data_IF_718699138693
#
_entry.id   IF_718699138693
#
_cell.length_a   1.000
_cell.length_b   1.000
_cell.length_c   1.000
_cell.angle_alpha   90.00
_cell.angle_beta   90.00
_cell.angle_gamma   90.00
#
_symmetry.space_group_name_H-M   'P 1'
#
loop_
_entity.id
_entity.type
_entity.pdbx_description
1 polymer ?
#
# COMPACT_ATOMS: atom_id res chain seq x y z
N UNK A 1 -19.90 -8.88 5.94
CA UNK A 1 -19.48 -7.33 6.04
C UNK A 1 -20.40 -6.81 7.27
N UNK A 2 -20.20 -6.35 8.14
CA UNK A 2 -20.62 -5.44 9.53
C UNK A 2 -20.67 -4.01 9.48
N UNK A 3 -21.42 -3.37 10.05
CA UNK A 3 -20.91 -2.05 10.44
C UNK A 3 -19.68 -1.50 10.56
N UNK A 4 -18.35 -0.91 10.47
CA UNK A 4 -17.32 -0.78 10.84
C UNK A 4 -16.53 -1.63 10.08
N UNK A 5 -17.38 -3.32 9.66
CA UNK A 5 -15.81 -3.78 9.11
C UNK A 5 -14.69 -3.51 8.19
N UNK A 6 -12.89 -3.61 8.38
CA UNK A 6 -12.29 -3.34 7.81
C UNK A 6 -12.16 -4.53 6.77
N UNK A 7 -12.05 -4.23 5.76
CA UNK A 7 -11.28 -5.03 4.41
C UNK A 7 -10.15 -4.98 4.42
N UNK A 8 -8.69 -6.04 4.29
CA UNK A 8 -7.20 -5.58 4.21
C UNK A 8 -7.11 -5.96 3.30
N UNK A 9 -6.35 -5.61 2.40
CA UNK A 9 -5.89 -5.78 1.42
C UNK A 9 -4.20 -5.84 1.43
N UNK A 10 -4.08 -7.14 0.70
CA UNK A 10 -2.18 -6.67 0.92
C UNK A 10 -1.68 -6.62 -0.39
N UNK A 11 -0.95 -5.92 -0.88
CA UNK A 11 -0.64 -5.55 -2.03
C UNK A 11 1.14 -5.21 -1.89
N UNK A 12 1.93 -5.72 -2.46
CA UNK A 12 3.41 -6.02 -2.74
C UNK A 12 3.80 -4.51 -3.10
N UNK A 13 4.81 -3.83 -2.04
CA UNK A 13 5.35 -2.57 -1.58
C UNK A 13 6.43 -2.23 -2.57
N UNK A 14 7.60 -3.86 -2.92
CA UNK A 14 8.39 -3.21 -3.59
C UNK A 14 8.42 -4.01 -5.30
N UNK A 15 7.21 -3.55 -5.82
CA UNK A 15 7.40 -4.16 -7.19
C UNK A 15 8.46 -4.01 -8.22
N UNK A 16 8.64 -4.56 -9.20
CA UNK A 16 9.81 -4.00 -9.88
C UNK A 16 10.20 -2.85 -10.77
N UNK A 17 11.04 -2.08 -11.05
CA UNK A 17 10.95 -0.95 -11.48
C UNK A 17 10.15 -0.84 -13.22
N UNK A 18 9.13 -0.12 -13.09
CA UNK A 18 8.21 -0.31 -14.24
C UNK A 18 7.10 -1.01 -14.35
N UNK A 19 6.46 -1.75 -13.05
CA UNK A 19 5.25 -2.15 -13.08
C UNK A 19 4.61 -1.24 -12.28
N UNK A 20 3.24 -1.10 -13.18
CA UNK A 20 2.10 -0.30 -12.88
C UNK A 20 1.59 -1.13 -11.61
N UNK A 21 0.75 -0.50 -10.39
CA UNK A 21 0.28 -0.81 -9.65
C UNK A 21 -1.17 -1.11 -10.22
N UNK A 22 -1.28 -2.38 -10.03
CA UNK A 22 -3.11 -3.18 -10.49
C UNK A 22 -3.92 -2.79 -9.92
N UNK A 23 -5.24 -2.75 -10.70
CA UNK A 23 -6.64 -2.27 -9.90
C UNK A 23 -6.70 -3.55 -8.79
N UNK A 24 -7.23 -2.93 -7.80
CA UNK A 24 -7.71 -3.82 -6.77
C UNK A 24 -9.33 -4.26 -6.60
N UNK A 25 -9.31 -5.39 -6.89
CA UNK A 25 -10.62 -6.72 -7.02
C UNK A 25 -10.82 -6.97 -5.84
N UNK A 26 -12.26 -6.69 -5.28
CA UNK A 26 -12.95 -7.34 -4.46
C UNK A 26 -14.16 -7.67 -4.86
N UNK A 27 -14.95 -8.96 -3.61
CA UNK A 27 -16.58 -9.00 -4.02
C UNK A 27 -17.09 -8.55 -2.91
N UNK A 28 -18.22 -7.74 -2.71
CA UNK A 28 -19.35 -7.81 -1.64
C UNK A 28 -19.85 -9.14 -1.38
N UNK A 29 -20.72 -9.17 -0.28
CA UNK A 29 -21.68 -10.27 0.47
C UNK A 29 -22.64 -10.26 -0.34
N UNK A 30 -23.26 -9.57 -1.88
CA UNK A 30 -24.35 -9.72 -2.52
C UNK A 30 -23.47 -10.32 -4.30
N UNK A 31 -22.03 -10.92 -3.91
CA UNK A 31 -21.50 -11.40 -4.91
C UNK A 31 -20.81 -10.42 -6.02
N UNK A 32 -20.97 -8.97 -5.52
CA UNK A 32 -20.96 -8.30 -6.90
C UNK A 32 -19.10 -7.85 -6.49
N UNK A 33 -19.27 -7.39 -7.90
CA UNK A 33 -17.51 -6.94 -7.71
C UNK A 33 -17.14 -5.40 -7.91
N UNK A 34 -16.57 -5.21 -7.24
CA UNK A 34 -15.97 -3.63 -7.09
C UNK A 34 -14.40 -3.81 -7.45
N UNK A 35 -14.52 -2.79 -8.17
CA UNK A 35 -13.11 -2.01 -8.63
C UNK A 35 -12.49 -1.36 -8.47
N UNK A 36 -11.52 -0.89 -8.01
CA UNK A 36 -10.78 0.48 -6.96
C UNK A 36 -9.33 0.64 -8.23
N UNK A 37 -9.46 1.39 -9.22
CA UNK A 37 -8.96 1.51 -9.78
C UNK A 37 -7.54 2.34 -9.57
N UNK A 38 -6.36 1.98 -9.96
CA UNK A 38 -5.17 2.73 -9.59
C UNK A 38 -4.93 3.54 -10.56
N UNK A 39 -5.13 5.07 -11.06
CA UNK A 39 -4.28 5.91 -11.61
C UNK A 39 -2.69 5.83 -11.61
N UNK A 40 -2.61 5.95 -12.95
CA UNK A 40 -0.83 6.74 -12.80
C UNK A 40 -0.82 7.80 -11.99
N UNK A 41 0.16 7.96 -11.92
CA UNK A 41 1.10 8.84 -10.48
C UNK A 41 0.25 8.56 -9.26
N UNK A 42 -0.68 8.36 -8.91
CA UNK A 42 -1.37 7.56 -7.39
C UNK A 42 -0.74 6.80 -6.57
N UNK A 43 0.27 7.45 -5.50
CA UNK A 43 0.84 7.16 -4.96
C UNK A 43 0.24 6.27 -3.78
N UNK A 44 0.10 4.87 -3.45
CA UNK A 44 -0.38 4.20 -2.09
C UNK A 44 0.72 4.01 -1.40
N UNK A 45 0.48 4.31 -0.18
CA UNK A 45 1.50 4.40 1.31
C UNK A 45 1.26 2.87 1.91
N UNK A 46 2.08 2.69 2.77
CA UNK A 46 1.84 1.36 3.74
C UNK A 46 0.51 1.78 5.13
N UNK A 47 -0.47 1.55 4.97
CA UNK A 47 -1.56 1.40 5.96
C UNK A 47 -2.85 2.60 5.19
N UNK A 48 -2.45 3.14 4.08
CA UNK A 48 -3.44 3.77 3.39
C UNK A 48 -4.66 3.58 3.47
N UNK A 49 -6.01 3.97 3.70
CA UNK A 49 -6.88 4.06 3.78
C UNK A 49 -7.77 4.32 2.19
N UNK A 50 -8.83 3.76 1.51
CA UNK A 50 -9.89 3.96 0.72
C UNK A 50 -10.90 3.62 1.15
N UNK A 51 -11.94 4.71 0.74
CA UNK A 51 -13.09 4.47 1.21
C UNK A 51 -13.89 4.35 -0.10
N UNK A 52 -14.94 3.56 -0.54
CA UNK A 52 -15.81 3.41 -1.55
C UNK A 52 -17.07 3.79 -1.44
N UNK A 53 -17.69 4.97 -1.52
CA UNK A 53 -19.05 5.65 -1.68
C UNK A 53 -20.40 4.64 -1.92
N UNK A 54 -21.29 4.05 -0.93
CA UNK A 54 -22.48 3.44 -1.40
C UNK A 54 -22.41 1.84 -1.74
N UNK A 55 -20.94 1.55 -1.03
CA UNK A 55 -20.69 -0.12 -1.18
C UNK A 55 -20.40 -0.80 -0.01
N UNK A 56 -20.67 -0.24 1.26
CA UNK A 56 -21.39 -0.97 2.61
C UNK A 56 -22.29 -1.03 2.95
N UNK A 57 -22.78 -1.48 4.23
CA UNK A 57 -23.84 -1.62 4.31
C UNK A 57 -24.93 -1.08 4.30
N UNK A 58 -25.96 -1.13 4.26
CA UNK A 58 -27.24 -0.30 4.48
C UNK A 58 -27.83 0.52 5.35
N UNK A 59 -27.60 1.23 5.24
CA UNK A 59 -27.69 2.44 6.85
C UNK A 59 -29.48 2.19 7.26
N UNK A 60 -29.50 2.06 8.43
CA UNK A 60 -30.75 1.45 9.28
C UNK A 60 -31.87 2.89 9.40
N UNK A 61 -32.97 3.06 9.26
CA UNK A 61 -33.61 3.88 8.35
C UNK A 61 -33.53 4.46 6.87
N UNK A 62 -32.80 4.03 6.48
CA UNK A 62 -32.84 4.35 4.90
C UNK A 62 -32.53 3.76 3.91
N UNK A 63 -33.57 2.73 3.10
CA UNK A 63 -33.60 2.07 2.45
C UNK A 63 -32.80 1.98 0.94
N UNK A 64 -32.19 3.56 0.70
CA UNK A 64 -31.59 2.85 -0.50
C UNK A 64 -30.38 3.72 -0.14
N UNK A 65 -29.58 4.10 0.92
CA UNK A 65 -28.71 4.84 1.33
C UNK A 65 -27.71 3.23 2.09
N UNK A 66 -26.67 2.98 1.38
CA UNK A 66 -25.39 2.35 1.49
C UNK A 66 -24.22 2.99 2.23
N UNK A 67 -23.93 2.43 3.79
CA UNK A 67 -22.53 2.98 3.98
C UNK A 67 -21.18 2.92 2.85
N UNK A 68 -20.10 3.64 3.42
CA UNK A 68 -19.21 3.41 2.91
C UNK A 68 -18.15 2.12 2.86
N UNK A 69 -17.49 1.15 2.00
CA UNK A 69 -16.91 0.07 2.25
C UNK A 69 -15.11 1.05 2.55
N UNK A 70 -14.81 0.10 3.59
CA UNK A 70 -13.51 1.14 3.93
C UNK A 70 -12.20 -0.18 3.71
N UNK A 71 -11.67 0.00 2.90
CA UNK A 71 -10.24 -0.78 2.58
C UNK A 71 -8.84 -0.20 3.12
N UNK A 72 -8.55 -0.60 4.10
CA UNK A 72 -6.87 -0.70 4.45
C UNK A 72 -6.02 -0.96 3.55
N UNK A 73 -5.04 -0.70 3.04
CA UNK A 73 -3.96 -1.24 2.03
C UNK A 73 -2.60 -1.39 2.73
N UNK A 74 -1.68 -2.63 2.74
CA UNK A 74 -1.13 -3.06 3.45
C UNK A 74 0.01 -3.50 2.63
N UNK A 75 0.59 -2.77 2.02
CA UNK A 75 1.85 -3.17 1.58
C UNK A 75 2.86 -4.12 2.11
N UNK A 76 3.24 -5.23 1.64
CA UNK A 76 4.39 -6.39 1.92
C UNK A 76 5.56 -6.02 0.87
N UNK A 77 6.46 -5.99 1.77
CA UNK A 77 7.65 -5.46 0.92
C UNK A 77 8.07 -6.58 0.56
N UNK A 78 8.98 -6.80 -0.49
CA UNK A 78 9.82 -8.01 -1.32
C UNK A 78 10.52 -8.66 -0.10
N UNK A 79 11.13 -9.54 0.01
CA UNK A 79 12.25 -9.93 0.36
C UNK A 79 13.41 -9.88 0.52
N UNK A 80 14.91 -9.63 0.98
CA UNK A 80 16.07 -8.97 1.02
C UNK A 80 16.45 -10.20 -0.33
N UNK A 81 17.31 -9.46 -1.02
CA UNK A 81 17.76 -10.29 -2.79
C UNK A 81 16.74 -10.20 -3.54
N UNK A 82 15.17 -9.77 -3.25
CA UNK A 82 14.33 -10.04 -4.35
C UNK A 82 14.72 -9.23 -5.92
N UNK A 83 15.67 -8.25 -5.71
CA UNK A 83 16.39 -7.29 -7.25
C UNK A 83 17.60 -8.04 -7.20
N UNK A 84 17.67 -7.84 -8.31
CA UNK A 84 19.66 -8.54 -8.84
C UNK A 84 20.07 -6.79 -8.49
N UNK A 85 21.79 -6.71 -8.43
CA UNK A 85 22.05 -5.39 -8.64
C UNK A 85 21.91 -4.84 -9.44
N UNK A 86 22.09 -5.09 -11.36
CA UNK A 86 21.77 -4.42 -12.24
C UNK A 86 20.42 -3.44 -11.96
N UNK A 87 19.51 -4.12 -11.53
CA UNK A 87 18.24 -4.00 -11.30
C UNK A 87 17.97 -2.97 -10.39
N UNK A 88 18.74 -2.80 -9.42
CA UNK A 88 18.91 -1.98 -8.18
C UNK A 88 19.57 -0.65 -8.24
N UNK A 89 20.04 -0.48 -9.02
CA UNK A 89 20.73 0.77 -10.07
C UNK A 89 19.67 1.53 -10.64
N UNK A 90 18.88 0.78 -11.20
CA UNK A 90 18.10 1.22 -12.20
C UNK A 90 16.58 1.64 -11.33
N UNK A 91 16.52 1.47 -10.22
CA UNK A 91 15.75 1.40 -9.22
C UNK A 91 15.86 2.70 -8.38
N UNK A 92 17.17 2.73 -8.00
CA UNK A 92 17.50 3.86 -7.07
C UNK A 92 17.82 5.34 -8.52
N UNK A 93 17.90 5.22 -9.69
CA UNK A 93 17.90 6.24 -10.50
C UNK A 93 16.45 6.71 -10.95
N UNK A 94 15.52 6.19 -10.28
CA UNK A 94 13.95 6.16 -10.71
C UNK A 94 13.18 7.20 -9.36
N UNK A 95 13.86 6.18 -8.60
CA UNK A 95 13.69 7.07 -6.85
C UNK A 95 14.36 8.33 -6.71
N UNK A 96 13.87 9.22 -5.73
CA UNK A 96 14.43 10.43 -5.10
C UNK A 96 15.63 10.53 -4.66
N UNK A 97 16.87 11.40 -4.59
CA UNK A 97 18.30 11.01 -3.75
C UNK A 97 17.84 10.51 -2.48
N UNK A 98 18.12 9.09 -2.08
CA UNK A 98 18.09 8.93 -0.43
C UNK A 98 18.62 10.45 0.39
N UNK A 99 17.65 10.58 0.95
CA UNK A 99 18.14 11.95 1.98
C UNK A 99 18.87 10.96 3.32
N UNK A 100 20.48 11.29 3.46
CA UNK A 100 21.35 10.61 3.98
C UNK A 100 20.61 10.40 5.72
N UNK A 101 19.41 10.61 5.94
CA UNK A 101 18.89 10.25 7.35
C UNK A 101 19.29 8.94 7.53
N UNK A 102 20.13 8.98 9.05
CA UNK A 102 20.60 7.93 9.53
C UNK A 102 20.00 6.81 9.30
N UNK A 103 21.03 5.83 8.67
CA UNK A 103 20.37 4.62 8.60
C UNK A 103 20.22 3.71 10.34
N UNK A 104 18.75 4.11 10.55
CA UNK A 104 18.30 3.42 11.83
C UNK A 104 18.44 1.88 12.02
N UNK A 105 18.75 0.92 12.65
CA UNK A 105 18.57 -0.57 12.35
C UNK A 105 17.78 -0.57 13.04
N UNK A 106 17.28 -2.30 12.45
CA UNK A 106 15.71 -2.57 12.85
C UNK A 106 15.63 -2.89 14.61
N UNK A 107 17.16 -2.79 15.07
CA UNK A 107 17.14 -2.78 16.99
C UNK A 107 17.11 -1.65 17.12
N UNK A 108 17.22 -0.88 16.77
CA UNK A 108 17.01 0.31 17.91
C UNK A 108 18.35 1.61 18.22
N UNK A 109 19.93 0.48 18.06
CA UNK A 109 20.67 1.26 18.33
C UNK A 109 21.41 1.89 17.43
N UNK A 110 21.42 3.42 17.06
CA UNK A 110 22.03 4.65 15.95
C UNK A 110 24.03 3.86 16.34
N UNK A 111 24.18 3.50 15.27
CA UNK A 111 25.91 3.54 15.19
C UNK A 111 26.10 4.61 15.02
N UNK A 112 26.82 5.26 16.39
CA UNK A 112 27.53 6.62 15.57
C UNK A 112 28.41 6.64 15.07
N UNK A 113 29.00 7.38 13.92
CA UNK A 113 30.21 7.13 12.92
C UNK A 113 31.37 7.82 13.87
N UNK A 114 32.37 7.42 14.42
CA UNK A 114 33.35 7.60 15.04
C UNK A 114 34.21 7.59 14.08
N UNK A 115 34.10 8.80 13.75
CA UNK A 115 35.22 9.10 12.18
C UNK A 115 36.69 9.29 13.39
N UNK A 116 37.21 8.46 12.83
CA UNK A 116 38.96 7.74 12.90
C UNK A 116 39.87 8.03 11.74
N UNK A 117 40.02 9.18 11.49
CA UNK A 117 41.39 9.51 11.00
C UNK A 117 42.32 10.79 11.37
#
# INVERSE_FOLDING_TARGET
MKDGQKIIFHGEGDQEPGLETEDIITSTLDDQTIVIASHPGQIVKHKDIKCVLNEGMPIYHRLYEKGCLITELRLHFARNGFLSPDKLSLLEKLLRRRNSGKMVPLNGEAYEDDDHS
#
